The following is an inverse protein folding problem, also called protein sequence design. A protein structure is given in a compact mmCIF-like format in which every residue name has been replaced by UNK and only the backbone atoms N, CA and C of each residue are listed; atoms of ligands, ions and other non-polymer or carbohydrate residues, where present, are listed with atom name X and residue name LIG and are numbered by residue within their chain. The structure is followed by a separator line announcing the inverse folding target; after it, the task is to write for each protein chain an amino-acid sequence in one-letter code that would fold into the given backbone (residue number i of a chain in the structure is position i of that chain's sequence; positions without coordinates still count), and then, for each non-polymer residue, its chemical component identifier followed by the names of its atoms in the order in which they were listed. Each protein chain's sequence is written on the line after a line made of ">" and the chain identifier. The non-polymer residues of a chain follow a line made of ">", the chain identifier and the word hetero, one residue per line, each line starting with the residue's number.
data_IF_951161161733
#
_entry.id   IF_951161161733
#
_cell.length_a   1.000
_cell.length_b   1.000
_cell.length_c   1.000
_cell.angle_alpha   90.00
_cell.angle_beta   90.00
_cell.angle_gamma   90.00
#
_symmetry.space_group_name_H-M   'P 1'
#
loop_
_entity.id
_entity.type
_entity.pdbx_description
1 polymer ?
#
# COMPACT_ATOMS: atom_id res chain seq x y z
N UNK A 1 -14.71 3.32 6.96
CA UNK A 1 -13.63 3.89 7.51
C UNK A 1 -12.69 3.53 7.58
N UNK A 2 -11.47 4.02 6.36
CA UNK A 2 -10.58 3.37 6.71
C UNK A 2 -9.63 3.96 7.67
N UNK A 3 -8.62 2.41 8.09
CA UNK A 3 -7.15 2.45 9.31
C UNK A 3 -5.94 2.00 8.59
N UNK A 4 -4.75 3.00 8.66
CA UNK A 4 -3.83 3.49 8.30
C UNK A 4 -3.15 1.99 8.69
N UNK A 5 -2.68 1.26 8.24
CA UNK A 5 -2.12 -0.27 8.87
C UNK A 5 -0.61 -0.10 8.81
N UNK A 6 -0.02 0.81 7.59
CA UNK A 6 1.76 1.59 7.79
C UNK A 6 1.86 1.75 6.89
N UNK A 7 3.52 1.61 6.12
CA UNK A 7 4.07 1.77 5.07
C UNK A 7 4.25 0.74 4.24
N UNK A 8 3.64 0.72 2.85
CA UNK A 8 3.95 -0.29 2.17
C UNK A 8 5.62 -0.51 1.67
N UNK A 9 5.71 0.74 1.35
CA UNK A 9 7.04 1.51 0.71
C UNK A 9 7.79 2.72 0.51
N UNK A 10 8.78 3.28 0.52
CA UNK A 10 9.13 4.19 0.09
C UNK A 10 9.64 4.75 -1.28
N UNK A 11 9.83 5.80 -1.59
CA UNK A 11 10.89 6.22 -3.32
C UNK A 11 11.45 7.24 -2.27
N UNK A 12 12.68 7.29 -2.66
CA UNK A 12 13.65 8.09 -1.77
C UNK A 12 15.16 8.55 -2.76
N UNK A 13 14.85 9.65 -3.80
CA UNK A 13 15.76 10.06 -4.69
C UNK A 13 16.00 8.97 -5.75
N UNK A 14 14.49 8.49 -6.43
CA UNK A 14 14.26 7.22 -7.17
C UNK A 14 14.77 5.84 -7.04
N UNK A 15 14.80 5.87 -5.94
CA UNK A 15 15.29 3.89 -5.39
C UNK A 15 13.88 3.69 -4.16
N UNK A 16 13.17 2.59 -4.63
CA UNK A 16 12.27 1.97 -4.14
C UNK A 16 12.41 1.06 -2.30
N UNK A 17 12.12 1.36 -1.53
CA UNK A 17 12.63 0.68 -0.45
C UNK A 17 10.95 0.03 0.19
N UNK A 18 11.51 -1.46 0.59
CA UNK A 18 10.18 -2.10 0.54
C UNK A 18 10.12 -2.04 1.69
N UNK A 19 8.83 -1.91 2.42
CA UNK A 19 8.68 -2.70 4.36
C UNK A 19 8.70 -4.08 4.26
N UNK A 20 8.41 -4.72 5.13
CA UNK A 20 7.42 -6.09 5.22
C UNK A 20 6.26 -5.97 5.13
N UNK A 21 5.52 -4.79 5.47
CA UNK A 21 3.98 -4.93 5.16
C UNK A 21 3.77 -5.11 3.98
N UNK A 22 4.30 -4.51 2.66
CA UNK A 22 4.14 -4.24 1.61
C UNK A 22 4.15 -6.18 1.14
N UNK A 23 5.31 -7.02 1.66
CA UNK A 23 5.41 -8.24 0.78
C UNK A 23 3.41 -8.98 1.42
N UNK A 24 3.26 -9.07 2.60
CA UNK A 24 2.30 -9.48 3.31
C UNK A 24 0.85 -9.54 2.25
N UNK A 25 0.90 -8.76 1.47
CA UNK A 25 -0.18 -7.82 1.11
C UNK A 25 -0.54 -8.75 -0.73
N UNK A 26 -1.46 -9.42 -0.82
CA UNK A 26 -1.69 -9.94 -1.90
C UNK A 26 -2.21 -9.10 -2.83
N UNK A 27 -2.47 -9.78 -4.27
CA UNK A 27 -3.39 -8.87 -5.34
C UNK A 27 -4.92 -9.67 -5.26
N UNK A 28 -5.73 -8.43 -5.11
CA UNK A 28 -7.13 -9.52 -5.26
C UNK A 28 -8.19 -8.05 -6.52
N UNK A 29 -8.88 -8.42 -7.17
CA UNK A 29 -9.71 -7.84 -7.47
C UNK A 29 -10.96 -7.48 -7.09
N UNK A 30 -11.55 -8.01 -6.00
CA UNK A 30 -11.95 -7.31 -4.47
C UNK A 30 -11.31 -6.86 -3.13
N UNK A 31 -10.40 -5.68 -3.44
CA UNK A 31 -9.47 -5.84 -1.97
C UNK A 31 -10.23 -5.18 -0.97
N UNK A 32 -9.31 -5.53 0.28
CA UNK A 32 -10.08 -4.66 1.67
C UNK A 32 -9.48 -3.70 1.86
N UNK A 33 -7.94 -3.39 0.71
CA UNK A 33 -7.20 -2.18 1.37
C UNK A 33 -6.55 -1.49 -0.05
N UNK A 34 -6.39 0.00 0.25
CA UNK A 34 -5.77 0.59 -0.72
C UNK A 34 -4.91 1.43 -0.49
N UNK A 35 -3.72 1.61 -1.54
CA UNK A 35 -2.42 2.70 -1.37
C UNK A 35 -3.11 3.71 -1.48
N UNK A 36 -2.14 4.47 -0.47
CA UNK A 36 -2.39 6.02 -0.34
C UNK A 36 -0.67 6.25 -0.72
N UNK A 37 -0.81 7.51 -2.12
CA UNK A 37 0.68 7.75 -2.14
C UNK A 37 0.75 9.36 -1.10
N UNK A 38 1.92 9.67 -0.02
CA UNK A 38 2.01 10.89 0.46
C UNK A 38 3.30 11.84 -0.03
N UNK A 39 3.25 12.48 -0.46
CA UNK A 39 4.86 13.34 -0.93
C UNK A 39 5.20 13.68 0.72
N UNK A 40 6.13 13.60 0.62
CA UNK A 40 6.90 14.44 2.37
C UNK A 40 7.62 15.63 1.64
N UNK A 41 8.32 15.09 0.63
CA UNK A 41 9.07 16.34 0.12
C UNK A 41 9.75 15.72 -1.26
N UNK A 42 10.38 16.81 -1.93
CA UNK A 42 10.88 16.62 -2.99
C UNK A 42 12.18 15.45 -3.17
N UNK A 43 11.31 13.98 -3.85
CA UNK A 43 12.64 13.24 -4.24
C UNK A 43 12.29 11.98 -3.00
N UNK A 44 11.31 12.60 -2.20
CA UNK A 44 11.07 11.33 -0.95
C UNK A 44 9.55 11.30 -0.58
N UNK A 45 8.64 10.02 -1.64
CA UNK A 45 7.20 9.76 -1.09
C UNK A 45 7.30 8.35 -0.60
N UNK A 46 5.99 8.36 -0.03
CA UNK A 46 5.70 7.18 0.43
C UNK A 46 4.77 6.76 0.13
N UNK A 47 4.04 4.93 0.34
CA UNK A 47 2.85 4.72 0.03
C UNK A 47 2.33 4.14 1.82
N UNK A 48 0.92 4.66 1.97
CA UNK A 48 0.56 3.93 3.31
C UNK A 48 -0.41 2.64 2.33
N UNK A 49 -0.86 2.06 3.61
CA UNK A 49 -1.75 1.15 3.39
C UNK A 49 -2.89 1.55 4.19
N UNK A 50 -4.17 1.33 3.36
CA UNK A 50 -5.57 2.23 4.36
C UNK A 50 -6.44 0.55 3.88
N UNK A 51 -6.99 0.31 5.01
CA UNK A 51 -8.21 -0.21 4.71
C UNK A 51 -9.34 0.27 4.41
N UNK A 52 -10.19 -0.58 3.53
CA UNK A 52 -11.07 -0.03 2.74
C UNK A 52 -12.69 -0.40 4.21
N UNK A 53 -12.37 -1.21 4.59
CA UNK A 53 -13.93 -2.10 5.54
C UNK A 53 -13.01 -2.13 6.45
N UNK A 54 -13.73 -2.60 7.54
CA UNK A 54 -13.32 -3.23 8.96
C UNK A 54 -12.67 -4.97 8.31
N UNK A 55 -11.46 -5.05 9.37
CA UNK A 55 -10.77 -5.77 9.11
C UNK A 55 -10.55 -7.12 10.18
N UNK A 56 -10.93 -7.84 9.90
CA UNK A 56 -10.79 -9.18 11.14
C UNK A 56 -10.12 -9.92 11.57
N UNK A 57 -9.27 -10.03 12.39
CA UNK A 57 -7.78 -11.23 12.91
C UNK A 57 -7.93 -12.08 11.86
N UNK A 58 -7.23 -12.50 11.32
CA UNK A 58 -6.68 -13.67 10.81
C UNK A 58 -7.22 -13.04 9.18
N UNK A 59 -7.89 -12.16 8.83
CA UNK A 59 -8.43 -11.42 7.99
C UNK A 59 -7.50 -11.69 6.86
N UNK A 60 -7.43 -11.66 5.31
CA UNK A 60 -6.24 -12.12 4.31
C UNK A 60 -6.02 -10.14 3.88
N UNK A 61 -4.78 -9.54 3.90
CA UNK A 61 -5.06 -8.21 3.38
C UNK A 61 -4.83 -8.09 2.10
N UNK A 62 -5.91 -7.50 1.23
CA UNK A 62 -5.38 -7.33 -0.43
C UNK A 62 -5.34 -6.22 -0.97
N UNK A 63 -4.99 -5.88 -2.03
CA UNK A 63 -4.89 -5.00 -2.92
C UNK A 63 -4.81 -5.17 -4.21
N UNK A 64 -5.40 -4.18 -5.04
CA UNK A 64 -5.90 -4.42 -6.33
C UNK A 64 -4.61 -3.77 -6.98
N UNK A 65 -3.64 -4.60 -7.25
CA UNK A 65 -2.46 -4.03 -8.14
C UNK A 65 -2.70 -4.22 -9.23
N UNK A 66 -2.61 -2.30 -9.47
CA UNK A 66 -3.08 -1.93 -10.99
C UNK A 66 -2.27 -1.35 -11.34
N UNK A 67 -1.46 -0.81 -11.60
CA UNK A 67 -0.12 -0.80 -11.76
C UNK A 67 0.01 -0.06 -12.81
N UNK A 68 -0.24 0.15 -13.33
CA UNK A 68 -0.20 0.25 -13.53
C UNK A 68 0.57 0.61 -14.91
N UNK A 69 0.35 -0.25 -14.97
CA UNK A 69 0.53 0.23 -15.76
C UNK A 69 0.84 0.35 -16.37
N UNK A 70 1.56 0.64 -16.91
CA UNK A 70 1.64 0.86 -17.56
C UNK A 70 1.92 0.45 -18.25
N UNK A 71 1.95 0.30 -18.32
CA UNK A 71 1.75 0.91 -19.47
C UNK A 71 2.38 0.73 -19.43
#
# INVERSE_FOLDING_TARGET
>A
MGTTLGISHYRIDGEYIRTPLGGFINHSDEPNCQRSQIRVKPGYDKWSIITLEDIEEGEELTLKYKLYDPK
#
